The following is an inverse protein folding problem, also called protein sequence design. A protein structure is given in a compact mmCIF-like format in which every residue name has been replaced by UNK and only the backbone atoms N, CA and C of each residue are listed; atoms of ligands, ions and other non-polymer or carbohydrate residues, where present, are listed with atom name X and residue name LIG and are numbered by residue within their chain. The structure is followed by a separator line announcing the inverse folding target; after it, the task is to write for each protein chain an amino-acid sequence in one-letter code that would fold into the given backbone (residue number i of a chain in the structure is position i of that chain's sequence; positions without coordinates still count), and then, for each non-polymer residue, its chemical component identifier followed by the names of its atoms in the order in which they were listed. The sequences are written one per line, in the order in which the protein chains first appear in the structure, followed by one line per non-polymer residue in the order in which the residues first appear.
data_IF_205833834805
#
_entry.id   IF_205833834805
#
_cell.length_a   1.000
_cell.length_b   1.000
_cell.length_c   1.000
_cell.angle_alpha   90.00
_cell.angle_beta   90.00
_cell.angle_gamma   90.00
#
_symmetry.space_group_name_H-M   'P 1'
#
loop_
_entity.id
_entity.type
_entity.pdbx_description
1 polymer ?
#
# COMPACT_ATOMS: atom_id res chain seq x y z
N UNK A 1 0.43 19.95 -18.82
CA UNK A 1 -0.76 19.71 -19.83
C UNK A 1 -1.49 18.13 -20.02
N UNK A 2 -0.83 17.03 -19.69
CA UNK A 2 -1.66 15.71 -19.62
C UNK A 2 -2.05 15.43 -18.29
N UNK A 3 -1.81 15.94 -17.48
CA UNK A 3 -2.50 15.96 -15.86
C UNK A 3 -2.73 17.14 -15.29
N UNK A 4 -4.16 17.76 -15.32
CA UNK A 4 -4.67 19.26 -15.03
C UNK A 4 -4.48 19.51 -13.53
N UNK A 5 -4.59 18.18 -12.48
CA UNK A 5 -4.61 18.29 -11.03
C UNK A 5 -3.12 18.56 -10.81
N UNK A 6 -2.19 18.48 -11.20
CA UNK A 6 -1.18 19.34 -11.04
C UNK A 6 -0.55 20.78 -11.02
N UNK A 7 -1.74 21.36 -11.44
CA UNK A 7 -1.99 23.56 -11.31
C UNK A 7 -3.04 23.73 -10.88
N UNK A 8 -3.95 22.70 -10.31
CA UNK A 8 -4.49 23.00 -9.01
C UNK A 8 -4.81 22.94 -7.95
N UNK A 9 -5.06 24.22 -6.67
CA UNK A 9 -4.72 24.36 -5.63
C UNK A 9 -6.09 23.95 -4.67
N UNK A 10 -6.06 24.11 -3.35
CA UNK A 10 -7.26 23.80 -2.71
C UNK A 10 -7.79 25.40 -2.45
N UNK A 11 -9.01 25.41 -2.58
CA UNK A 11 -9.61 27.39 -2.66
C UNK A 11 -10.87 26.67 -1.38
N UNK A 12 -10.65 26.84 0.08
CA UNK A 12 -11.69 26.95 1.29
C UNK A 12 -12.91 27.51 1.11
N UNK A 13 -13.74 27.21 1.20
CA UNK A 13 -15.16 28.16 1.20
C UNK A 13 -15.06 29.04 2.42
N UNK A 14 -15.91 30.26 2.73
CA UNK A 14 -15.42 31.19 3.56
C UNK A 14 -15.74 30.31 4.84
N UNK A 15 -15.33 31.12 6.31
CA UNK A 15 -15.63 29.83 7.56
C UNK A 15 -15.44 28.80 7.27
N UNK A 16 -14.79 28.18 6.80
CA UNK A 16 -14.15 26.89 6.67
C UNK A 16 -15.59 25.66 7.05
N UNK A 17 -17.13 26.87 5.85
CA UNK A 17 -17.44 26.06 6.31
C UNK A 17 -18.57 25.19 4.65
N UNK A 18 -18.00 24.00 5.03
CA UNK A 18 -17.97 22.87 3.57
C UNK A 18 -16.64 22.18 3.08
N UNK A 19 -16.28 21.38 2.24
CA UNK A 19 -15.65 21.11 1.71
C UNK A 19 -14.85 21.87 0.74
N UNK A 20 -12.88 21.89 0.68
CA UNK A 20 -12.68 22.69 -0.37
C UNK A 20 -12.73 21.91 -1.57
N UNK A 21 -12.45 23.13 -2.36
CA UNK A 21 -12.74 22.57 -3.61
C UNK A 21 -11.08 22.78 -4.71
N UNK A 22 -11.34 22.07 -5.31
CA UNK A 22 -10.17 22.54 -6.68
C UNK A 22 -9.99 23.21 -7.44
N UNK A 23 -9.22 24.18 -7.53
CA UNK A 23 -9.01 25.51 -8.36
C UNK A 23 -8.10 25.48 -9.34
N UNK A 24 -7.82 26.16 -10.61
CA UNK A 24 -6.57 26.37 -11.22
C UNK A 24 -5.96 27.71 -10.82
N UNK A 25 -4.48 27.23 -10.31
CA UNK A 25 -3.54 28.40 -9.81
C UNK A 25 -3.25 29.24 -11.02
N UNK A 26 -4.16 30.22 -11.38
CA UNK A 26 -3.52 31.65 -12.19
C UNK A 26 -2.02 32.21 -12.07
N UNK A 27 -1.74 31.59 -10.88
CA UNK A 27 -0.26 32.15 -10.29
C UNK A 27 0.68 31.05 -10.53
N UNK A 28 0.64 29.67 -10.99
CA UNK A 28 1.02 28.59 -11.41
C UNK A 28 2.42 28.76 -11.49
N UNK A 29 3.48 28.58 -10.41
CA UNK A 29 4.89 28.95 -11.18
C UNK A 29 5.69 27.76 -10.68
N UNK A 30 6.41 27.21 -12.01
CA UNK A 30 6.79 25.27 -12.18
C UNK A 30 8.28 25.31 -11.40
N UNK A 31 8.92 26.58 -11.02
CA UNK A 31 10.13 26.46 -10.26
C UNK A 31 9.92 26.21 -8.87
N UNK A 32 8.42 26.57 -8.30
CA UNK A 32 8.21 26.76 -7.21
C UNK A 32 8.17 25.12 -6.85
N UNK A 33 7.66 24.06 -7.42
CA UNK A 33 7.40 22.70 -7.72
C UNK A 33 8.32 21.72 -8.16
N UNK A 34 9.23 22.62 -8.96
CA UNK A 34 10.01 21.59 -9.64
C UNK A 34 11.83 22.51 -9.05
N UNK A 35 12.38 21.87 -8.45
CA UNK A 35 13.69 22.21 -7.70
C UNK A 35 14.56 21.37 -7.83
N UNK A 36 16.11 22.00 -7.31
CA UNK A 36 17.14 21.21 -8.07
C UNK A 36 18.14 21.49 -6.33
N UNK A 37 18.57 20.03 -5.75
CA UNK A 37 19.13 20.07 -5.07
C UNK A 37 20.68 19.43 -4.95
N UNK A 38 21.70 19.48 -4.31
CA UNK A 38 22.95 18.50 -4.31
C UNK A 38 23.06 18.04 -2.53
N UNK A 39 23.71 16.76 -3.06
CA UNK A 39 23.82 16.56 -2.05
C UNK A 39 25.00 16.72 -0.85
N UNK A 40 25.67 16.91 0.63
CA UNK A 40 26.82 17.40 0.91
C UNK A 40 27.74 15.97 0.81
N UNK A 41 29.03 16.30 0.50
CA UNK A 41 30.34 15.08 0.96
C UNK A 41 29.55 14.22 2.09
N UNK A 42 29.92 12.64 1.77
CA UNK A 42 29.80 12.11 0.96
C UNK A 42 28.93 11.70 -0.11
N UNK A 43 27.75 11.90 -0.04
CA UNK A 43 27.03 11.60 -1.00
C UNK A 43 26.43 10.12 -1.40
N UNK A 44 26.58 9.73 0.06
CA UNK A 44 26.26 8.43 0.31
C UNK A 44 24.57 7.79 0.06
N UNK A 45 24.27 6.97 0.27
CA UNK A 45 22.62 6.35 0.72
C UNK A 45 22.32 7.19 1.77
N UNK A 46 23.07 7.27 3.21
CA UNK A 46 22.66 7.54 4.56
C UNK A 46 22.70 8.77 3.92
N UNK A 47 23.22 9.66 4.05
CA UNK A 47 23.39 11.64 3.46
C UNK A 47 22.19 11.72 2.50
N UNK A 48 21.75 10.66 1.39
CA UNK A 48 20.07 10.81 0.50
C UNK A 48 19.18 10.64 1.73
N UNK A 49 19.16 9.80 2.37
CA UNK A 49 18.34 9.19 3.64
C UNK A 49 17.86 10.51 4.47
N UNK A 50 19.10 11.22 4.75
CA UNK A 50 18.63 12.74 5.80
C UNK A 50 18.05 13.95 4.72
N UNK A 51 18.79 13.40 3.52
CA UNK A 51 17.99 14.54 3.12
C UNK A 51 16.19 14.13 2.69
N UNK A 52 16.01 13.35 2.47
CA UNK A 52 14.70 12.68 1.92
C UNK A 52 13.93 12.81 3.34
N UNK A 53 14.10 12.64 4.62
CA UNK A 53 13.78 12.84 6.11
C UNK A 53 13.53 14.87 6.16
N UNK A 54 14.51 15.77 6.02
CA UNK A 54 13.76 16.56 5.79
C UNK A 54 12.98 17.17 5.08
N UNK A 55 12.96 16.64 3.56
CA UNK A 55 11.81 17.02 2.56
C UNK A 55 10.56 16.66 3.06
N UNK A 56 10.14 14.84 3.59
CA UNK A 56 9.41 14.57 3.88
C UNK A 56 8.72 15.27 5.46
N UNK A 57 9.54 15.96 6.28
CA UNK A 57 9.11 16.60 7.58
C UNK A 57 8.34 17.74 7.21
N UNK A 58 8.92 18.59 6.31
CA UNK A 58 8.16 19.74 5.92
C UNK A 58 6.51 19.96 5.30
N UNK A 59 5.62 20.55 5.92
CA UNK A 59 4.51 20.79 5.28
C UNK A 59 4.78 21.08 3.52
N UNK A 60 3.76 20.92 2.70
CA UNK A 60 3.48 20.93 1.76
C UNK A 60 2.56 22.49 1.56
N UNK A 61 2.67 23.39 1.19
CA UNK A 61 1.80 24.67 1.23
C UNK A 61 0.44 24.62 0.77
N UNK A 62 -0.20 24.66 1.54
CA UNK A 62 -1.90 24.39 1.06
C UNK A 62 -2.40 25.21 0.36
N UNK A 63 -1.85 26.58 -0.29
CA UNK A 63 -2.43 27.23 -0.92
C UNK A 63 -1.51 27.44 -2.51
N UNK A 64 -0.91 26.27 -2.52
CA UNK A 64 0.09 26.11 -3.73
C UNK A 64 -0.64 24.52 -4.27
N UNK A 65 -0.76 24.57 -5.92
CA UNK A 65 -0.76 22.49 -5.90
C UNK A 65 0.24 21.74 -4.97
N UNK A 66 -0.77 20.62 -4.42
CA UNK A 66 0.29 19.86 -3.55
C UNK A 66 1.19 18.79 -3.56
N UNK A 67 2.23 19.01 -4.23
CA UNK A 67 3.11 19.07 -5.19
C UNK A 67 4.30 19.44 -4.93
N UNK A 68 5.66 18.82 -5.09
CA UNK A 68 6.91 19.00 -5.29
C UNK A 68 7.59 18.12 -5.61
N UNK A 69 8.85 18.36 -6.54
CA UNK A 69 9.73 17.20 -7.22
C UNK A 69 11.01 17.86 -6.87
N UNK A 70 12.05 17.28 -6.12
CA UNK A 70 13.33 17.77 -6.50
C UNK A 70 14.39 16.81 -7.15
N UNK A 71 15.32 16.95 -8.24
CA UNK A 71 16.37 16.76 -8.50
C UNK A 71 17.30 16.56 -7.59
N UNK A 72 18.10 15.80 -6.77
CA UNK A 72 19.05 15.42 -6.28
C UNK A 72 20.21 14.78 -7.04
N UNK A 73 21.35 15.55 -7.07
CA UNK A 73 22.49 15.56 -7.62
C UNK A 73 23.75 15.24 -6.65
N UNK A 74 24.71 15.06 -6.63
CA UNK A 74 26.28 14.55 -5.82
C UNK A 74 26.45 13.27 -4.78
N UNK A 75 25.33 12.59 -6.09
CA UNK A 75 25.27 11.07 -4.79
C UNK A 75 26.83 10.04 -5.03
N UNK A 76 27.25 9.21 -4.91
CA UNK A 76 28.41 8.65 -5.25
C UNK A 76 27.90 7.33 -6.40
N UNK A 77 28.94 7.49 -7.59
CA UNK A 77 28.93 6.31 -8.25
C UNK A 77 28.46 7.36 -9.49
N UNK A 78 28.22 8.45 -9.61
CA UNK A 78 27.58 9.35 -10.97
C UNK A 78 25.87 9.78 -10.41
N UNK A 79 25.37 8.88 -9.42
CA UNK A 79 23.77 8.95 -9.49
C UNK A 79 23.57 10.08 -9.16
N UNK A 80 22.02 10.18 -9.57
CA UNK A 80 20.96 11.20 -9.67
C UNK A 80 20.07 10.57 -8.87
N UNK A 81 18.97 11.47 -7.56
CA UNK A 81 18.07 10.81 -7.47
C UNK A 81 16.96 11.98 -7.58
N UNK A 82 15.61 11.87 -7.61
CA UNK A 82 14.01 12.18 -8.16
C UNK A 82 13.47 12.25 -6.73
N UNK A 83 13.49 13.36 -5.69
CA UNK A 83 12.81 12.91 -4.70
C UNK A 83 11.10 13.73 -4.76
N UNK A 84 9.94 12.59 -5.44
CA UNK A 84 8.78 13.44 -5.59
C UNK A 84 8.03 13.23 -3.84
N UNK A 85 7.04 14.58 -3.82
CA UNK A 85 6.60 14.85 -2.68
C UNK A 85 5.02 14.98 -2.83
N UNK A 86 4.06 13.88 -3.01
CA UNK A 86 2.71 14.52 -3.23
C UNK A 86 1.57 14.02 -1.85
N UNK A 87 0.72 15.41 -1.68
CA UNK A 87 -0.55 14.97 -0.80
C UNK A 87 -1.30 14.22 -1.48
N UNK A 88 -1.77 13.37 0.06
CA UNK A 88 -2.07 12.29 -0.40
C UNK A 88 -4.10 12.26 -1.04
N UNK A 89 -4.66 13.78 -0.52
CA UNK A 89 -5.35 13.88 -1.32
C UNK A 89 -5.51 14.30 -2.58
N UNK A 90 -4.45 14.61 -3.74
CA UNK A 90 -4.34 14.54 -4.97
C UNK A 90 -4.24 13.23 -5.73
N UNK A 91 -4.19 12.05 -4.91
CA UNK A 91 -4.11 10.81 -5.33
C UNK A 91 -4.95 9.67 -5.05
N UNK A 92 -6.11 10.52 -4.26
CA UNK A 92 -7.17 9.72 -3.32
C UNK A 92 -8.43 9.34 -4.43
N UNK A 93 -8.69 8.40 -5.36
CA UNK A 93 -9.69 7.30 -5.83
C UNK A 93 -9.97 8.06 -7.17
N UNK A 94 -9.87 6.71 -8.27
CA UNK A 94 -9.98 6.62 -9.38
C UNK A 94 -9.20 7.45 -10.80
N UNK A 95 -8.15 8.03 -10.30
CA UNK A 95 -7.62 8.21 -11.76
C UNK A 95 -5.93 8.97 -11.18
N UNK A 96 -5.01 7.36 -10.87
CA UNK A 96 -3.99 8.35 -10.61
C UNK A 96 -2.84 7.35 -11.21
N UNK A 97 -2.47 8.53 -12.56
CA UNK A 97 -1.43 8.76 -12.92
C UNK A 97 -0.48 9.51 -12.10
N UNK A 98 0.08 9.26 -11.30
CA UNK A 98 1.12 9.83 -10.49
C UNK A 98 2.39 11.04 -11.02
N UNK A 99 2.63 11.55 -11.03
CA UNK A 99 3.74 12.31 -11.77
C UNK A 99 4.90 11.38 -12.18
N UNK A 100 4.87 10.46 -11.07
CA UNK A 100 6.38 9.51 -11.08
C UNK A 100 6.16 8.57 -12.83
N UNK A 101 4.55 8.31 -13.07
CA UNK A 101 4.59 7.68 -13.85
C UNK A 101 4.86 8.53 -15.36
N UNK A 102 4.51 9.37 -15.14
CA UNK A 102 4.61 10.56 -16.65
C UNK A 102 6.07 10.58 -16.81
N UNK A 103 6.91 10.52 -15.41
CA UNK A 103 8.78 11.09 -15.79
C UNK A 103 9.24 9.91 -16.29
N UNK A 104 8.51 8.43 -16.70
CA UNK A 104 9.47 7.09 -16.16
C UNK A 104 9.08 7.33 -17.93
N UNK A 105 10.46 6.65 -18.76
CA UNK A 105 9.92 5.74 -19.85
C UNK A 105 10.26 4.44 -19.93
N UNK A 106 9.89 3.81 -21.06
CA UNK A 106 9.99 2.64 -21.06
C UNK A 106 11.34 1.62 -21.80
N UNK A 107 11.90 2.99 -22.59
CA UNK A 107 13.29 2.78 -23.41
C UNK A 107 14.07 3.88 -23.18
N UNK A 108 15.22 3.56 -22.75
CA UNK A 108 16.41 4.57 -22.75
C UNK A 108 16.61 5.95 -23.86
N UNK A 109 15.57 5.49 -24.58
CA UNK A 109 15.75 7.23 -25.85
C UNK A 109 14.52 7.69 -25.09
N UNK A 110 14.68 9.21 -24.62
CA UNK A 110 13.73 9.86 -24.25
C UNK A 110 12.43 10.04 -25.09
N UNK A 111 11.13 9.96 -24.67
CA UNK A 111 10.28 10.36 -25.30
C UNK A 111 10.01 11.74 -25.92
N UNK A 112 10.02 11.81 -27.25
CA UNK A 112 9.78 12.90 -27.69
C UNK A 112 8.52 13.75 -27.34
N UNK A 113 8.27 14.64 -26.55
CA UNK A 113 7.06 15.45 -26.24
C UNK A 113 6.64 16.86 -26.90
N UNK A 114 6.05 16.52 -28.04
CA UNK A 114 5.61 17.97 -28.65
C UNK A 114 5.55 19.42 -27.95
N UNK A 115 5.84 20.36 -28.65
CA UNK A 115 5.34 21.73 -27.97
C UNK A 115 4.29 21.38 -26.59
N UNK A 116 4.72 22.18 -25.31
CA UNK A 116 3.00 21.86 -24.72
C UNK A 116 2.39 23.49 -24.89
N UNK A 117 1.10 22.73 -25.02
CA UNK A 117 0.15 23.48 -25.48
C UNK A 117 0.03 24.64 -24.59
N UNK A 118 -0.32 26.16 -24.71
CA UNK A 118 0.17 27.47 -24.11
C UNK A 118 -1.52 26.89 -22.74
N UNK A 119 -0.86 27.20 -21.48
CA UNK A 119 -2.28 26.94 -20.38
C UNK A 119 -2.50 28.41 -20.26
N UNK A 120 -3.93 28.00 -19.70
CA UNK A 120 -4.82 29.58 -19.31
C UNK A 120 -5.56 29.07 -18.49
N UNK A 121 -5.80 29.30 -17.36
CA UNK A 121 -6.19 28.82 -15.53
C UNK A 121 -7.71 29.23 -16.42
N UNK A 122 -8.59 27.99 -15.77
CA UNK A 122 -10.06 28.75 -15.66
C UNK A 122 -10.16 29.46 -14.73
N UNK A 123 -11.26 30.60 -14.63
CA UNK A 123 -11.24 31.29 -13.86
C UNK A 123 -11.77 30.97 -12.45
N UNK A 124 -11.48 31.14 -11.17
CA UNK A 124 -11.86 30.70 -9.63
C UNK A 124 -13.11 30.67 -9.56
N UNK A 125 -14.01 30.25 -8.89
CA UNK A 125 -14.94 30.66 -8.51
C UNK A 125 -15.49 31.92 -7.34
N UNK A 126 -15.97 32.96 -7.34
CA UNK A 126 -15.77 34.10 -6.37
C UNK A 126 -16.65 33.38 -4.95
N UNK A 127 -16.73 34.51 -3.72
CA UNK A 127 -17.20 34.21 -2.64
C UNK A 127 -18.49 33.80 -2.88
N UNK A 128 -18.91 34.35 -3.61
CA UNK A 128 -20.81 34.08 -3.72
C UNK A 128 -20.79 32.46 -4.49
N UNK A 129 -19.86 32.20 -5.72
CA UNK A 129 -20.22 30.93 -5.95
C UNK A 129 -19.92 30.02 -4.96
N UNK A 130 -18.83 30.05 -4.53
CA UNK A 130 -18.80 29.08 -3.04
C UNK A 130 -19.43 28.88 -1.82
N UNK A 131 -20.14 30.03 -1.80
CA UNK A 131 -21.21 30.47 -0.46
C UNK A 131 -22.55 29.47 -1.12
N UNK A 132 -23.00 29.41 -2.86
CA UNK A 132 -23.91 28.84 -3.00
C UNK A 132 -24.05 27.58 -3.51
N UNK A 133 -22.48 26.75 -3.64
CA UNK A 133 -22.45 25.36 -3.45
C UNK A 133 -22.44 24.81 -2.14
N UNK A 134 -22.10 25.80 -1.10
CA UNK A 134 -21.96 25.28 0.32
C UNK A 134 -23.64 25.18 1.08
N UNK A 135 -24.38 26.01 0.72
CA UNK A 135 -25.50 25.93 0.48
C UNK A 135 -26.39 25.17 -0.12
N UNK A 136 -26.02 25.19 -1.46
CA UNK A 136 -26.72 23.50 -2.42
C UNK A 136 -26.41 22.39 -1.81
N UNK A 137 -25.09 22.45 -1.35
CA UNK A 137 -24.44 20.85 -0.81
C UNK A 137 -25.35 20.35 0.32
N UNK A 138 -25.80 21.47 1.59
CA UNK A 138 -26.35 21.56 2.82
C UNK A 138 -27.59 21.14 2.28
N UNK A 139 -28.44 21.49 1.35
CA UNK A 139 -29.95 21.47 0.81
C UNK A 139 -30.57 20.19 1.10
N UNK A 140 -31.13 20.02 2.46
CA UNK A 140 -32.29 18.79 2.38
C UNK A 140 -32.94 18.40 1.34
N UNK A 141 -32.99 19.28 0.07
CA UNK A 141 -33.74 18.81 -1.27
C UNK A 141 -32.86 18.13 -2.23
N UNK A 142 -31.98 18.70 -2.22
CA UNK A 142 -31.28 17.96 -3.21
C UNK A 142 -30.50 16.49 -2.56
N UNK A 143 -30.35 16.40 -0.98
CA UNK A 143 -29.89 15.24 -0.63
C UNK A 143 -31.19 14.08 -0.44
N UNK A 144 -32.55 14.66 -0.46
CA UNK A 144 -33.79 13.51 -0.54
C UNK A 144 -33.69 13.51 -2.28
N UNK A 145 -33.32 14.31 -3.42
CA UNK A 145 -33.49 14.30 -5.10
C UNK A 145 -32.41 13.00 -4.96
N UNK A 146 -31.19 13.49 -4.66
CA UNK A 146 -29.96 11.85 -4.96
C UNK A 146 -30.45 10.80 -4.50
N UNK A 147 -31.42 10.43 -3.20
CA UNK A 147 -32.01 9.55 -2.47
C UNK A 147 -33.14 9.26 -3.66
N UNK A 148 -33.97 9.51 -4.09
CA UNK A 148 -34.89 9.91 -5.11
C UNK A 148 -34.79 9.13 -6.36
N UNK A 149 -33.40 9.29 -6.83
CA UNK A 149 -32.98 8.65 -7.92
C UNK A 149 -32.43 7.31 -8.50
N UNK A 150 -31.72 6.74 -6.84
CA UNK A 150 -32.00 5.24 -6.51
C UNK A 150 -33.12 4.75 -6.70
N UNK A 151 -33.06 3.47 -7.32
CA UNK A 151 -34.74 2.67 -7.48
C UNK A 151 -34.50 2.45 -6.08
N UNK A 152 -36.24 1.85 -5.79
CA UNK A 152 -36.27 0.97 -4.39
C UNK A 152 -35.99 -0.30 -4.27
N UNK A 153 -35.49 -1.47 -5.44
CA UNK A 153 -35.06 -2.46 -5.84
C UNK A 153 -33.40 -2.43 -5.21
N UNK A 154 -32.51 -0.93 -5.62
CA UNK A 154 -31.06 -1.05 -5.64
C UNK A 154 -30.86 -0.47 -4.46
N UNK A 155 -31.67 0.54 -3.82
CA UNK A 155 -31.88 0.49 -2.38
C UNK A 155 -31.78 -0.45 -1.40
N UNK A 156 -32.69 -1.80 -1.93
CA UNK A 156 -33.19 -2.95 -1.15
C UNK A 156 -31.59 -4.09 -1.37
N UNK A 157 -31.37 -4.10 -2.19
CA UNK A 157 -29.84 -4.88 -2.98
C UNK A 157 -29.00 -4.17 -2.16
N UNK A 158 -28.86 -2.66 -2.13
CA UNK A 158 -28.02 -2.06 -1.08
C UNK A 158 -27.94 -2.20 -0.23
N UNK A 159 -29.28 -2.52 0.79
CA UNK A 159 -29.25 -2.53 2.35
C UNK A 159 -28.88 -4.09 2.26
N UNK A 160 -29.24 -5.08 1.51
CA UNK A 160 -29.28 -6.51 1.98
C UNK A 160 -27.87 -7.12 1.31
N UNK A 161 -27.35 -6.17 0.20
CA UNK A 161 -26.28 -6.67 0.16
C UNK A 161 -24.94 -5.82 0.34
N UNK A 162 -24.73 -5.10 1.40
CA UNK A 162 -24.19 -3.68 1.54
C UNK A 162 -23.34 -4.85 3.09
N UNK A 163 -22.15 -4.41 3.35
CA UNK A 163 -21.29 -5.50 4.27
C UNK A 163 -21.21 -4.28 5.54
N UNK A 164 -22.60 -4.23 5.90
CA UNK A 164 -23.01 -3.99 7.00
C UNK A 164 -21.83 -4.53 8.25
N UNK A 165 -21.84 -5.75 8.20
CA UNK A 165 -20.97 -6.75 9.06
C UNK A 165 -19.91 -6.47 9.00
N UNK A 166 -18.95 -6.32 7.54
CA UNK A 166 -17.65 -5.78 7.17
C UNK A 166 -17.52 -3.70 7.93
N UNK A 167 -18.23 -3.46 7.85
CA UNK A 167 -18.08 -1.59 8.36
C UNK A 167 -18.63 -1.61 10.01
N UNK A 168 -19.53 -2.52 10.53
CA UNK A 168 -20.04 -2.92 11.25
C UNK A 168 -18.66 -3.44 12.28
N UNK A 169 -18.34 -4.30 12.03
CA UNK A 169 -16.93 -5.40 12.36
C UNK A 169 -15.67 -4.35 12.56
N UNK A 170 -14.92 -3.74 11.53
CA UNK A 170 -14.10 -2.52 11.61
C UNK A 170 -14.38 -1.65 12.64
N UNK A 171 -16.00 -0.80 12.25
CA UNK A 171 -16.37 -0.22 13.48
C UNK A 171 -16.03 -0.69 15.30
N UNK A 172 -16.27 -1.88 15.09
CA UNK A 172 -16.34 -2.93 16.51
C UNK A 172 -14.74 -2.78 16.39
N UNK A 173 -13.96 -3.02 15.78
CA UNK A 173 -12.41 -3.39 15.83
C UNK A 173 -11.43 -2.00 16.51
N UNK A 174 -12.09 -1.09 15.90
CA UNK A 174 -11.98 0.26 16.69
C UNK A 174 -12.19 0.44 18.02
N UNK A 175 -13.43 -0.13 18.69
CA UNK A 175 -13.83 -0.59 20.14
C UNK A 175 -13.09 -1.40 20.79
N UNK A 176 -12.36 -2.09 20.50
CA UNK A 176 -11.23 -3.22 21.05
C UNK A 176 -9.96 -2.68 21.08
N UNK A 177 -9.68 -1.60 21.99
CA UNK A 177 -8.00 -0.99 21.76
C UNK A 177 -6.92 -2.17 22.16
N UNK A 178 -5.92 -2.51 20.86
CA UNK A 178 -4.80 -3.13 21.54
C UNK A 178 -3.78 -2.77 22.51
N UNK A 179 -2.79 -2.87 22.73
CA UNK A 179 -1.78 -2.64 23.41
C UNK A 179 -1.24 -1.85 22.17
N UNK A 180 -0.96 -0.08 22.23
CA UNK A 180 -0.26 0.85 22.01
C UNK A 180 1.15 0.60 22.01
N UNK A 181 2.37 0.57 21.07
CA UNK A 181 3.77 0.49 21.11
C UNK A 181 4.29 1.87 21.42
N UNK A 182 6.07 1.70 22.00
CA UNK A 182 6.21 3.24 22.41
C UNK A 182 6.23 4.15 21.12
N UNK A 183 5.89 3.56 19.83
CA UNK A 183 5.89 4.70 18.70
C UNK A 183 4.35 5.11 18.02
N UNK A 184 3.06 4.51 19.19
CA UNK A 184 1.73 4.78 18.83
C UNK A 184 1.98 6.00 20.00
N UNK A 185 2.52 7.18 19.69
CA UNK A 185 2.10 8.30 20.64
C UNK A 185 2.11 9.39 19.61
N UNK A 186 1.71 10.92 20.14
CA UNK A 186 1.76 11.69 19.52
C UNK A 186 2.70 12.55 18.56
N UNK A 187 3.35 12.84 17.43
CA UNK A 187 4.38 12.72 16.75
C UNK A 187 4.71 13.93 16.69
N UNK A 188 6.10 13.97 16.34
CA UNK A 188 6.88 15.88 16.74
C UNK A 188 6.56 16.01 14.90
N UNK A 189 7.68 17.26 14.71
CA UNK A 189 7.55 17.45 13.71
C UNK A 189 8.84 17.12 12.35
N UNK A 190 9.64 15.97 13.03
CA UNK A 190 10.29 15.46 12.66
C UNK A 190 10.81 14.04 11.95
N UNK A 191 11.85 13.75 11.14
CA UNK A 191 11.25 12.42 10.31
C UNK A 191 12.56 11.82 10.46
N UNK A 192 12.52 10.33 10.64
CA UNK A 192 13.62 9.87 9.94
C UNK A 192 13.04 8.44 9.39
N UNK A 193 14.08 8.19 8.02
CA UNK A 193 13.65 7.51 7.39
C UNK A 193 14.83 5.95 6.77
N UNK A 194 14.05 4.60 6.96
CA UNK A 194 14.97 3.96 6.48
C UNK A 194 14.90 3.08 4.91
N UNK A 195 15.45 2.70 4.60
CA UNK A 195 16.02 1.70 3.36
C UNK A 195 16.07 0.30 3.44
N UNK A 196 15.39 -0.56 3.07
CA UNK A 196 15.84 -1.72 2.80
C UNK A 196 15.53 -2.70 1.40
N UNK A 197 15.86 -3.77 0.79
CA UNK A 197 16.16 -4.19 -0.55
C UNK A 197 15.67 -5.31 -1.02
N UNK A 198 15.17 -6.29 -1.32
CA UNK A 198 15.01 -7.19 -0.86
C UNK A 198 14.77 -7.69 -1.99
N UNK A 199 15.48 -9.16 -3.00
CA UNK A 199 14.93 -9.59 -4.22
C UNK A 199 13.17 -10.03 -4.22
N UNK A 200 12.60 -9.94 -5.58
CA UNK A 200 11.80 -10.42 -5.68
C UNK A 200 11.41 -11.69 -5.57
N UNK A 201 12.45 -12.60 -6.29
CA UNK A 201 12.64 -13.61 -6.33
C UNK A 201 13.02 -15.14 -4.95
N UNK A 202 13.72 -14.10 -3.81
CA UNK A 202 13.68 -14.54 -2.51
C UNK A 202 11.82 -14.67 -1.74
N UNK A 203 11.41 -13.62 -2.03
CA UNK A 203 9.36 -13.96 -1.45
C UNK A 203 8.92 -14.83 -2.18
N UNK A 204 9.54 -14.91 -3.36
CA UNK A 204 8.80 -16.44 -4.22
C UNK A 204 9.09 -17.67 -3.64
N UNK A 205 10.32 -17.61 -3.48
CA UNK A 205 11.12 -18.91 -2.97
C UNK A 205 10.78 -19.13 -1.72
N UNK A 206 10.73 -18.12 -0.78
CA UNK A 206 9.68 -18.43 0.58
C UNK A 206 8.26 -18.78 0.60
N UNK A 207 7.38 -18.36 -0.24
CA UNK A 207 6.06 -18.29 -0.52
C UNK A 207 5.95 -19.87 -0.88
N UNK A 208 6.97 -20.36 -1.80
CA UNK A 208 6.64 -21.87 -2.24
C UNK A 208 7.16 -22.56 -1.09
N UNK A 209 8.06 -22.62 -0.57
CA UNK A 209 8.79 -23.20 0.91
C UNK A 209 7.74 -23.69 2.05
N UNK A 210 7.09 -22.35 2.19
CA UNK A 210 6.19 -22.17 3.55
C UNK A 210 4.25 -22.08 2.82
N UNK A 211 4.09 -22.17 1.27
CA UNK A 211 2.66 -21.90 1.33
C UNK A 211 2.29 -20.24 1.23
N UNK A 212 1.34 -19.82 1.27
CA UNK A 212 0.89 -18.65 1.57
C UNK A 212 0.69 -17.71 0.03
N UNK A 213 1.11 -16.34 0.23
CA UNK A 213 1.07 -15.39 -1.22
C UNK A 213 2.08 -14.66 -0.78
N UNK A 214 3.30 -14.01 -1.61
CA UNK A 214 3.74 -13.58 -1.30
C UNK A 214 3.89 -11.73 -0.63
N UNK A 215 2.38 -11.18 -0.20
CA UNK A 215 2.14 -10.85 0.52
C UNK A 215 2.05 -10.93 1.84
N UNK A 216 1.63 -12.23 2.24
CA UNK A 216 1.56 -13.08 3.17
C UNK A 216 2.76 -13.44 4.07
N UNK A 217 4.46 -13.29 3.08
CA UNK A 217 5.80 -13.74 3.17
C UNK A 217 5.78 -11.54 3.55
N UNK A 218 5.64 -11.11 3.30
CA UNK A 218 5.98 -9.44 3.85
C UNK A 218 5.65 -9.55 5.00
N UNK A 219 4.42 -9.21 5.26
CA UNK A 219 3.73 -9.31 6.72
C UNK A 219 4.72 -9.92 7.69
N UNK A 220 4.69 -11.47 7.17
CA UNK A 220 5.78 -12.46 8.05
C UNK A 220 6.65 -11.91 8.34
N UNK A 221 7.90 -11.48 7.58
CA UNK A 221 9.17 -10.54 7.44
C UNK A 221 8.77 -9.46 7.97
N UNK A 222 8.09 -8.69 8.26
CA UNK A 222 7.73 -7.18 9.00
C UNK A 222 7.67 -7.69 10.53
N UNK A 223 6.99 -9.01 10.36
CA UNK A 223 6.46 -9.32 12.09
C UNK A 223 7.72 -9.71 12.63
N UNK A 224 8.65 -10.05 12.01
CA UNK A 224 9.72 -11.27 12.66
C UNK A 224 10.85 -9.95 13.05
N UNK A 225 11.01 -8.73 12.11
CA UNK A 225 11.52 -7.89 12.98
C UNK A 225 11.13 -7.13 13.90
N UNK A 226 10.08 -7.04 13.63
CA UNK A 226 9.32 -6.12 15.13
C UNK A 226 9.36 -7.23 15.97
N UNK A 227 8.82 -8.23 16.25
CA UNK A 227 9.79 -9.22 17.48
C UNK A 227 10.85 -8.82 17.82
N UNK A 228 12.13 -9.22 16.90
CA UNK A 228 13.25 -9.06 17.84
C UNK A 228 13.66 -7.95 18.04
N UNK A 229 13.26 -6.41 17.21
CA UNK A 229 13.61 -5.56 17.79
C UNK A 229 12.88 -4.51 19.38
N UNK A 230 11.55 -5.44 19.13
CA UNK A 230 11.01 -4.96 20.85
C UNK A 230 11.48 -5.76 21.45
N UNK A 231 11.78 -7.26 21.69
CA UNK A 231 12.20 -7.78 22.50
C UNK A 231 13.99 -7.67 22.76
N UNK A 232 14.56 -7.02 21.98
CA UNK A 232 15.86 -6.47 22.16
C UNK A 232 15.84 -4.72 23.03
N UNK A 233 14.78 -4.55 23.14
CA UNK A 233 14.66 -3.21 23.67
C UNK A 233 13.63 -3.62 25.57
N UNK A 234 13.43 -4.72 25.31
CA UNK A 234 12.32 -4.91 26.57
C UNK A 234 11.40 -4.65 26.55
N UNK A 235 10.46 -4.14 25.38
CA UNK A 235 9.16 -3.88 25.03
C UNK A 235 8.08 -5.01 24.43
N UNK A 236 8.23 -5.73 25.18
CA UNK A 236 7.52 -7.19 25.09
C UNK A 236 5.63 -6.95 25.82
N UNK A 237 5.51 -5.59 25.52
CA UNK A 237 4.06 -5.38 26.23
C UNK A 237 2.75 -6.04 25.43
N UNK A 238 3.41 -6.27 24.09
CA UNK A 238 2.38 -6.81 23.09
C UNK A 238 2.30 -8.25 22.17
N UNK A 239 1.09 -8.66 22.35
CA UNK A 239 1.28 -10.69 21.79
C UNK A 239 1.34 -10.61 20.28
N UNK A 240 0.55 -9.37 19.94
CA UNK A 240 0.46 -9.04 18.17
C UNK A 240 0.62 -7.70 17.84
N UNK A 241 1.09 -7.06 16.41
CA UNK A 241 1.07 -6.20 15.90
C UNK A 241 -0.04 -6.30 14.89
N UNK A 242 -0.63 -4.94 15.21
CA UNK A 242 -2.12 -4.74 14.73
C UNK A 242 -1.38 -3.95 13.17
N UNK A 243 -1.99 -4.24 12.20
CA UNK A 243 -1.05 -3.94 10.70
C UNK A 243 -2.37 -3.93 10.29
N UNK A 244 -2.78 -2.13 9.95
CA UNK A 244 -3.70 -1.88 8.84
C UNK A 244 -3.19 -1.94 7.26
N UNK A 245 -3.31 -2.45 6.64
CA UNK A 245 -2.76 -2.90 4.98
C UNK A 245 -4.01 -3.18 4.41
N UNK A 246 -3.78 -2.06 2.78
CA UNK A 246 -5.13 -2.61 1.91
C UNK A 246 -4.61 -3.33 1.19
N UNK A 247 -5.40 -4.18 0.65
CA UNK A 247 -5.44 -5.46 -0.16
C UNK A 247 -6.10 -5.44 -1.31
N UNK A 248 -5.90 -5.82 -2.68
CA UNK A 248 -6.45 -5.45 -3.71
C UNK A 248 -7.26 -7.33 -3.59
N UNK A 249 -8.53 -6.87 -3.32
CA UNK A 249 -9.89 -7.66 -3.84
C UNK A 249 -10.11 -7.86 -5.15
N UNK A 250 -9.15 -8.87 -5.60
CA UNK A 250 -9.65 -8.82 -7.23
C UNK A 250 -9.97 -10.21 -6.97
N UNK A 251 -10.92 -10.20 -8.05
CA UNK A 251 -11.82 -11.47 -8.55
C UNK A 251 -11.31 -12.19 -9.82
N UNK A 252 -11.21 -13.27 -10.04
CA UNK A 252 -10.18 -13.74 -11.46
C UNK A 252 -11.04 -13.59 -12.61
N UNK A 253 -12.36 -13.48 -12.33
CA UNK A 253 -13.26 -12.82 -13.40
C UNK A 253 -13.29 -11.51 -13.82
N UNK A 254 -12.70 -10.51 -13.02
CA UNK A 254 -12.99 -9.31 -13.19
C UNK A 254 -11.43 -8.40 -13.81
N UNK A 255 -10.44 -9.46 -14.19
CA UNK A 255 -9.34 -8.84 -14.93
C UNK A 255 -9.23 -8.05 -15.37
N UNK A 256 -10.15 -7.62 -16.62
CA UNK A 256 -10.16 -6.64 -17.34
C UNK A 256 -11.01 -5.61 -17.44
N UNK A 257 -11.98 -5.40 -16.18
CA UNK A 257 -12.49 -3.93 -15.67
C UNK A 257 -11.52 -2.66 -14.90
N UNK A 258 -11.59 -1.84 -15.69
CA UNK A 258 -11.30 -0.46 -14.58
C UNK A 258 -12.06 -0.19 -13.80
N UNK A 259 -11.41 -0.25 -12.68
CA UNK A 259 -12.17 0.24 -11.20
C UNK A 259 -10.63 -0.26 -10.11
N UNK A 260 -10.26 0.80 -9.38
CA UNK A 260 -9.70 0.03 -8.21
C UNK A 260 -9.76 -0.34 -7.07
N UNK A 261 -10.46 -1.40 -6.79
CA UNK A 261 -11.51 -2.02 -5.93
C UNK A 261 -10.13 -2.26 -4.33
N UNK A 262 -9.90 -1.36 -3.67
CA UNK A 262 -8.84 -1.70 -2.87
C UNK A 262 -9.91 -1.89 -1.39
N UNK A 263 -9.25 -2.64 -0.57
CA UNK A 263 -10.36 -3.10 0.68
C UNK A 263 -8.98 -2.64 1.61
N UNK A 264 -9.56 -2.32 3.01
CA UNK A 264 -8.94 -2.06 3.80
C UNK A 264 -9.22 -2.80 5.06
N UNK A 265 -8.20 -3.30 5.76
CA UNK A 265 -8.25 -4.42 6.48
C UNK A 265 -7.20 -4.13 8.05
N UNK A 266 -7.83 -4.02 9.16
CA UNK A 266 -6.34 -4.56 10.33
C UNK A 266 -5.97 -6.27 10.57
N UNK A 267 -5.11 -6.75 10.31
CA UNK A 267 -4.44 -7.52 10.39
C UNK A 267 -3.58 -7.65 12.04
N UNK A 268 -3.94 -8.63 12.58
CA UNK A 268 -2.70 -8.96 13.70
C UNK A 268 -1.63 -9.91 13.52
N UNK A 269 -0.67 -9.57 13.61
CA UNK A 269 0.60 -9.93 12.83
C UNK A 269 1.24 -10.91 14.13
N UNK A 270 1.49 -11.98 14.62
CA UNK A 270 1.53 -12.32 16.04
C UNK A 270 3.09 -11.65 16.32
N UNK A 271 3.09 -11.48 17.48
CA UNK A 271 4.82 -11.15 17.82
C UNK A 271 5.92 -12.01 18.75
N UNK A 272 5.10 -13.32 19.02
CA UNK A 272 5.82 -14.12 19.99
C UNK A 272 7.52 -14.36 18.89
N UNK A 273 7.92 -15.43 19.39
CA UNK A 273 9.18 -15.76 18.85
C UNK A 273 8.80 -16.96 18.51
N UNK A 274 8.83 -17.55 17.45
CA UNK A 274 8.77 -18.82 16.65
C UNK A 274 9.38 -19.07 15.16
N UNK A 275 9.02 -20.40 14.93
CA UNK A 275 9.93 -20.64 13.34
C UNK A 275 9.35 -19.84 12.61
N UNK A 276 10.30 -19.43 11.53
CA UNK A 276 9.86 -18.57 10.25
C UNK A 276 8.25 -18.96 9.31
N UNK A 277 8.19 -20.73 9.68
CA UNK A 277 7.16 -21.44 8.84
C UNK A 277 5.97 -21.18 9.91
N UNK A 278 6.23 -21.07 10.59
CA UNK A 278 4.70 -21.01 11.20
C UNK A 278 4.46 -19.37 11.32
N UNK A 279 5.34 -18.57 11.74
CA UNK A 279 4.49 -17.13 11.71
C UNK A 279 4.35 -17.17 10.23
N UNK A 280 4.96 -17.41 8.63
CA UNK A 280 3.75 -17.16 7.50
C UNK A 280 2.72 -18.07 7.20
N UNK A 281 2.70 -19.10 7.93
CA UNK A 281 1.05 -20.09 8.04
C UNK A 281 0.22 -19.05 9.45
N UNK A 282 0.56 -18.32 10.24
CA UNK A 282 -0.20 -17.75 11.17
C UNK A 282 -1.01 -16.30 10.20
N UNK A 283 0.72 -16.13 9.86
CA UNK A 283 -0.29 -14.65 8.60
C UNK A 283 -0.88 -15.26 8.27
N UNK A 284 -0.48 -16.44 7.07
CA UNK A 284 -1.84 -16.78 5.80
C UNK A 284 -3.22 -17.26 6.26
N UNK A 285 -3.07 -17.57 7.08
CA UNK A 285 -4.33 -17.57 8.00
C UNK A 285 -5.48 -17.00 8.06
N UNK A 286 -4.64 -15.34 9.14
CA UNK A 286 -5.43 -14.37 9.20
C UNK A 286 -5.74 -13.70 8.15
N UNK A 287 -4.73 -13.80 7.04
CA UNK A 287 -5.16 -13.21 5.74
C UNK A 287 -6.26 -13.92 5.21
N UNK A 288 -6.39 -14.86 4.79
CA UNK A 288 -7.57 -15.73 4.24
C UNK A 288 -8.72 -15.99 5.18
N UNK A 289 -8.73 -15.71 6.13
CA UNK A 289 -10.06 -15.20 7.14
C UNK A 289 -10.47 -14.10 6.56
N UNK A 290 -10.08 -13.04 6.85
CA UNK A 290 -10.59 -11.62 6.37
C UNK A 290 -11.05 -11.54 5.13
N UNK A 291 -10.41 -12.52 3.96
CA UNK A 291 -11.06 -12.35 2.49
C UNK A 291 -12.26 -13.64 2.35
N UNK A 292 -11.93 -14.68 3.00
CA UNK A 292 -13.44 -15.39 3.38
C UNK A 292 -14.54 -14.74 3.54
N UNK A 293 -14.08 -13.87 4.51
CA UNK A 293 -15.30 -13.12 6.02
C UNK A 293 -16.39 -12.11 5.13
N UNK A 294 -15.38 -11.92 3.87
CA UNK A 294 -16.13 -10.44 3.28
C UNK A 294 -16.02 -9.18 4.48
N UNK A 295 -15.23 -9.43 5.57
CA UNK A 295 -14.44 -8.36 6.64
C UNK A 295 -14.23 -6.83 5.78
N UNK A 296 -13.62 -7.79 4.63
CA UNK A 296 -12.55 -6.80 3.57
C UNK A 296 -13.40 -5.42 3.68
N UNK A 297 -13.91 -4.16 4.44
CA UNK A 297 -14.66 -2.38 3.57
C UNK A 297 -13.87 -2.44 2.58
N UNK A 298 -14.52 -2.24 1.57
CA UNK A 298 -13.91 -1.78 0.06
C UNK A 298 -13.98 -0.18 0.98
N UNK A 299 -12.25 0.21 0.69
CA UNK A 299 -12.17 1.60 0.33
C UNK A 299 -13.18 2.82 0.32
N UNK A 300 -13.76 2.52 -0.60
CA UNK A 300 -14.55 2.59 -1.53
C UNK A 300 -16.30 3.34 -0.87
N UNK A 301 -16.12 1.86 0.04
CA UNK A 301 -17.52 1.97 1.38
C UNK A 301 -17.09 2.30 2.16
N UNK A 302 -15.94 2.55 3.06
CA UNK A 302 -15.75 3.66 3.99
C UNK A 302 -15.74 5.38 3.29
N UNK A 303 -15.50 5.53 2.09
CA UNK A 303 -15.46 6.88 1.40
C UNK A 303 -16.89 7.16 1.14
N UNK A 304 -17.50 6.13 0.60
CA UNK A 304 -19.14 6.50 0.12
C UNK A 304 -19.63 6.44 1.45
N UNK A 305 -19.75 6.04 2.60
CA UNK A 305 -20.11 6.03 4.16
C UNK A 305 -19.76 7.66 4.56
N UNK A 306 -18.56 8.25 4.22
CA UNK A 306 -17.96 9.21 4.20
C UNK A 306 -18.59 10.64 3.58
N UNK A 307 -19.24 10.21 2.49
CA UNK A 307 -20.07 11.00 1.63
C UNK A 307 -21.40 11.19 1.87
N UNK A 308 -21.89 10.37 2.84
CA UNK A 308 -23.56 10.55 3.49
C UNK A 308 -23.53 11.44 4.35
N UNK A 309 -22.55 11.85 5.53
CA UNK A 309 -22.55 12.76 5.99
C UNK A 309 -22.32 13.87 5.00
N UNK A 310 -23.12 15.17 5.75
CA UNK A 310 -23.27 16.41 5.58
C UNK A 310 -21.65 17.26 5.56
N UNK A 311 -21.06 18.03 4.72
CA UNK A 311 -19.84 18.33 4.83
C UNK A 311 -19.25 18.92 6.39
N UNK A 312 -19.88 19.17 7.36
CA UNK A 312 -19.91 20.20 8.24
C UNK A 312 -19.88 18.96 8.99
N UNK A 313 -20.28 17.50 9.24
CA UNK A 313 -20.58 16.58 10.19
C UNK A 313 -18.86 15.66 9.55
N UNK A 314 -18.66 15.61 8.15
CA UNK A 314 -17.51 15.07 8.15
C UNK A 314 -16.24 16.07 8.56
N UNK A 315 -16.34 17.08 8.30
CA UNK A 315 -15.39 18.13 9.05
C UNK A 315 -15.15 18.19 10.39
N UNK A 316 -16.44 18.08 11.17
CA UNK A 316 -16.59 17.90 12.93
C UNK A 316 -16.45 16.83 13.46
N UNK A 317 -16.64 15.60 12.37
CA UNK A 317 -16.68 14.28 12.98
C UNK A 317 -14.77 13.75 12.97
N UNK A 318 -14.23 14.45 11.59
CA UNK A 318 -12.96 14.71 11.04
C UNK A 318 -12.05 15.42 12.44
N UNK A 319 -12.02 16.82 12.83
CA UNK A 319 -11.66 17.41 13.82
C UNK A 319 -11.84 16.88 14.81
N UNK A 320 -12.90 15.98 15.13
CA UNK A 320 -13.23 15.68 16.72
C UNK A 320 -12.59 13.92 16.68
N UNK A 321 -11.86 13.30 15.44
CA UNK A 321 -11.41 12.23 15.46
C UNK A 321 -10.07 12.68 15.32
N UNK A 322 -9.87 13.90 14.09
CA UNK A 322 -8.50 13.98 14.45
C UNK A 322 -7.51 14.69 15.84
N UNK A 323 -8.87 15.57 16.64
CA UNK A 323 -8.02 15.98 17.79
C UNK A 323 -7.77 14.81 18.52
N UNK A 324 -8.94 13.48 18.65
CA UNK A 324 -8.98 12.76 19.89
C UNK A 324 -7.58 11.90 19.80
N UNK A 325 -7.39 11.67 17.89
CA UNK A 325 -6.30 10.70 17.97
C UNK A 325 -5.07 11.43 18.24
N UNK A 326 -4.96 12.89 17.89
CA UNK A 326 -3.58 13.99 18.05
C UNK A 326 -3.14 13.95 19.95
N UNK A 327 -4.04 13.29 20.67
CA UNK A 327 -3.75 13.30 22.44
C UNK A 327 -4.13 12.03 22.78
N UNK A 328 -4.06 10.81 22.14
CA UNK A 328 -4.42 9.68 22.95
C UNK A 328 -3.77 9.14 21.80
N UNK A 329 -3.05 7.87 22.70
CA UNK A 329 -1.82 7.26 21.96
C UNK A 329 -3.13 5.71 20.91
N UNK A 330 -2.46 5.68 20.08
CA UNK A 330 -3.69 4.88 19.17
C UNK A 330 -3.44 3.71 19.11
N UNK A 331 -4.43 2.91 19.83
CA UNK A 331 -4.36 1.70 19.90
C UNK A 331 -5.14 0.73 19.09
N UNK A 332 -5.86 1.07 18.32
CA UNK A 332 -6.58 0.62 16.91
C UNK A 332 -5.73 -0.58 16.13
N UNK A 333 -4.56 0.60 15.60
CA UNK A 333 -3.78 0.38 14.65
C UNK A 333 -2.56 0.56 15.10
N UNK A 334 -1.35 -0.19 14.75
CA UNK A 334 0.01 0.03 15.39
C UNK A 334 1.15 0.76 14.52
N UNK A 335 0.53 -0.25 13.13
CA UNK A 335 1.50 0.13 11.80
C UNK A 335 0.48 0.38 10.56
N UNK A 336 0.86 0.87 9.75
CA UNK A 336 0.48 0.87 8.46
C UNK A 336 1.65 0.24 7.51
N UNK A 337 1.15 -0.50 6.69
CA UNK A 337 1.45 -1.09 5.43
C UNK A 337 1.38 -1.60 4.38
N UNK A 338 1.51 -0.63 3.38
CA UNK A 338 1.30 -0.32 2.41
C UNK A 338 2.06 -1.27 0.76
N UNK A 339 1.79 -1.87 0.26
CA UNK A 339 2.22 -3.07 -0.73
C UNK A 339 1.98 -2.69 -2.21
N UNK A 340 2.43 -2.11 -3.10
CA UNK A 340 2.34 -1.75 -4.09
C UNK A 340 3.07 -2.89 -5.42
N UNK A 341 2.56 -3.99 -6.05
CA UNK A 341 3.69 -4.25 -7.12
C UNK A 341 3.55 -3.42 -8.32
N UNK A 342 4.35 -3.21 -8.65
CA UNK A 342 5.42 -2.21 -9.60
C UNK A 342 6.00 -3.23 -10.88
N UNK A 343 6.23 -2.23 -11.66
CA UNK A 343 6.54 -3.20 -13.09
C UNK A 343 7.60 -3.59 -12.95
N UNK A 344 7.84 -4.74 -13.61
CA UNK A 344 8.86 -5.88 -13.86
C UNK A 344 10.04 -5.37 -15.13
N UNK A 345 9.58 -4.61 -15.52
CA UNK A 345 10.69 -4.11 -16.87
C UNK A 345 11.72 -3.05 -16.14
N UNK A 346 12.61 -2.35 -16.70
CA UNK A 346 13.32 -1.66 -16.68
C UNK A 346 12.68 -0.10 -16.76
N UNK A 347 12.48 0.87 -16.36
CA UNK A 347 12.15 2.32 -16.80
C UNK A 347 13.46 3.49 -16.50
N UNK A 348 12.91 4.39 -17.44
CA UNK A 348 14.28 5.73 -17.29
C UNK A 348 13.41 6.70 -17.56
N UNK A 349 14.43 7.69 -17.30
CA UNK A 349 14.23 9.26 -17.13
C UNK A 349 15.25 10.12 -17.74
N UNK A 350 14.80 10.17 -18.94
CA UNK A 350 15.99 11.29 -19.48
C UNK A 350 17.10 10.49 -20.25
N UNK A 351 17.10 9.06 -20.20
CA UNK A 351 17.85 8.11 -20.48
C UNK A 351 18.71 8.10 -19.62
N UNK A 352 18.44 7.74 -18.20
CA UNK A 352 18.97 7.87 -17.03
C UNK A 352 18.31 6.16 -16.55
N UNK A 353 18.62 5.21 -16.79
CA UNK A 353 18.02 4.21 -15.80
C UNK A 353 17.52 3.86 -14.34
N UNK A 354 16.53 4.19 -14.08
CA UNK A 354 15.82 3.93 -12.59
C UNK A 354 16.18 2.51 -12.24
N UNK A 355 17.13 2.44 -11.09
CA UNK A 355 18.02 1.27 -10.12
C UNK A 355 16.86 0.75 -9.33
N UNK A 356 15.95 2.12 -8.70
CA UNK A 356 16.27 1.97 -7.16
C UNK A 356 14.69 2.81 -7.02
N UNK A 357 13.99 1.98 -6.26
CA UNK A 357 12.56 3.02 -5.90
C UNK A 357 12.14 3.10 -4.46
N UNK A 358 12.11 4.07 -3.76
CA UNK A 358 11.85 4.48 -2.81
C UNK A 358 10.73 4.85 -1.78
N UNK A 359 9.75 3.99 -1.86
CA UNK A 359 8.41 4.69 -1.36
C UNK A 359 8.41 4.88 0.04
N UNK A 360 7.71 6.17 0.03
CA UNK A 360 7.75 6.60 1.61
C UNK A 360 6.10 6.92 1.74
N UNK A 361 5.40 6.30 2.87
CA UNK A 361 3.82 6.49 3.30
C UNK A 361 3.89 7.39 4.95
N UNK A 362 3.29 8.77 4.70
CA UNK A 362 3.24 9.93 5.68
C UNK A 362 2.82 8.62 7.02
N UNK A 363 3.31 9.12 7.73
CA UNK A 363 3.39 9.27 9.23
C UNK A 363 2.00 10.56 10.01
N UNK A 364 1.03 10.08 10.82
CA UNK A 364 0.32 10.64 11.07
C UNK A 364 -0.69 10.35 12.77
N UNK A 365 -0.36 11.75 13.64
CA UNK A 365 -1.15 11.49 14.65
C UNK A 365 -0.74 10.92 15.60
N UNK A 366 -0.70 9.66 15.81
CA UNK A 366 -0.14 8.40 16.71
C UNK A 366 0.61 7.90 16.05
N UNK A 367 0.43 7.91 14.99
CA UNK A 367 1.33 6.65 13.84
C UNK A 367 2.72 7.11 13.84
N UNK A 368 3.65 6.93 14.79
CA UNK A 368 4.70 7.26 14.57
C UNK A 368 5.57 6.69 13.32
N UNK A 369 5.70 5.50 12.95
CA UNK A 369 6.20 4.55 12.05
C UNK A 369 5.11 3.76 11.01
N UNK A 370 5.60 3.72 10.01
CA UNK A 370 4.73 3.48 8.75
C UNK A 370 5.91 2.77 7.74
N UNK A 371 5.10 1.73 6.81
CA UNK A 371 6.12 1.44 6.16
C UNK A 371 5.07 1.26 4.60
N UNK A 372 6.09 1.79 3.59
CA UNK A 372 5.42 1.59 2.28
C UNK A 372 6.43 0.52 1.58
N UNK A 373 6.17 -0.40 0.84
CA UNK A 373 6.75 -1.41 -0.50
C UNK A 373 6.04 -1.16 -1.77
N UNK A 374 7.34 -1.26 -2.87
CA UNK A 374 7.37 -1.11 -3.73
C UNK A 374 7.89 -2.63 -4.19
N UNK A 375 7.00 -3.74 -5.05
CA UNK A 375 8.53 -4.00 -6.14
C UNK A 375 8.24 -3.76 -7.43
N UNK A 376 9.89 -3.28 -8.02
CA UNK A 376 10.45 -3.46 -9.25
C UNK A 376 11.44 -3.85 -9.67
N UNK A 377 11.67 -4.16 -11.07
CA UNK A 377 12.31 -4.66 -11.74
C UNK A 377 13.49 -6.02 -10.89
N UNK A 378 12.63 -6.84 -10.71
CA UNK A 378 13.24 -7.98 -9.72
C UNK A 378 13.43 -7.81 -8.30
N UNK A 379 13.40 -6.44 -7.84
CA UNK A 379 13.52 -6.09 -6.58
C UNK A 379 12.20 -5.50 -5.58
N UNK A 380 12.52 -5.93 -4.43
CA UNK A 380 11.38 -5.12 -3.49
C UNK A 380 11.77 -4.16 -2.77
N UNK A 381 11.40 -2.64 -2.63
CA UNK A 381 12.11 -1.77 -1.97
C UNK A 381 10.73 -1.90 -0.44
N UNK A 382 11.57 -1.53 0.26
CA UNK A 382 11.11 -1.35 1.80
C UNK A 382 11.55 0.37 2.10
N UNK A 383 10.36 1.28 2.09
CA UNK A 383 10.78 2.34 2.51
C UNK A 383 10.30 2.78 3.98
N UNK A 384 11.13 2.77 4.70
CA UNK A 384 10.24 2.68 6.18
C UNK A 384 10.50 4.42 6.81
N UNK A 385 9.31 4.92 7.02
CA UNK A 385 9.46 6.44 7.73
C UNK A 385 8.68 6.82 8.77
N UNK A 386 9.32 6.87 9.96
CA UNK A 386 9.29 6.91 11.46
C UNK A 386 9.28 8.56 11.57
N UNK A 387 9.01 9.16 13.01
CA UNK A 387 9.05 10.24 13.75
C UNK A 387 10.71 10.35 14.19
N UNK A 388 11.12 11.23 14.18
CA UNK A 388 12.50 10.97 14.93
C UNK A 388 12.93 10.89 16.22
N UNK A 389 11.89 11.26 16.73
CA UNK A 389 12.28 11.32 18.89
C UNK A 389 11.78 10.15 19.37
N UNK A 390 10.51 9.79 18.55
CA UNK A 390 9.88 8.22 18.77
C UNK A 390 10.58 7.11 18.46
N UNK A 391 11.61 7.42 17.56
CA UNK A 391 12.11 5.83 16.97
C UNK A 391 13.59 6.14 16.54
N UNK A 392 14.61 6.61 17.84
CA UNK A 392 15.52 6.87 17.56
C UNK A 392 16.82 6.04 16.58
N UNK A 393 16.21 4.63 17.24
CA UNK A 393 16.90 3.60 16.72
C UNK A 393 16.10 2.74 15.52
N UNK A 394 15.62 3.83 14.75
CA UNK A 394 15.05 3.33 13.34
C UNK A 394 15.83 2.46 12.45
N UNK A 395 17.22 2.53 12.77
CA UNK A 395 18.35 1.63 11.92
C UNK A 395 18.47 0.43 12.42
N UNK A 396 18.22 0.13 13.85
CA UNK A 396 18.46 -1.11 14.15
C UNK A 396 16.90 -2.02 13.78
N UNK A 397 15.57 -1.24 13.85
CA UNK A 397 14.64 -1.95 12.99
C UNK A 397 14.96 -2.30 11.41
N UNK A 398 15.39 -1.87 10.91
CA UNK A 398 16.55 -1.78 9.46
C UNK A 398 17.09 -3.16 9.53
N UNK A 399 17.92 -3.55 10.16
CA UNK A 399 18.96 -4.32 10.40
C UNK A 399 17.87 -5.43 10.72
N UNK A 400 17.18 -5.33 11.55
CA UNK A 400 16.18 -6.89 11.54
C UNK A 400 15.49 -7.11 10.85
N UNK A 401 15.16 -6.65 9.73
CA UNK A 401 14.51 -6.84 8.49
C UNK A 401 15.35 -7.30 7.37
N UNK A 402 16.45 -6.87 7.42
CA UNK A 402 17.56 -7.38 6.95
C UNK A 402 18.33 -9.03 7.21
N UNK A 403 18.24 -9.11 8.32
CA UNK A 403 18.38 -10.32 9.48
C UNK A 403 17.68 -11.35 9.35
N UNK A 404 16.21 -10.81 9.64
CA UNK A 404 15.27 -12.16 9.30
C UNK A 404 14.83 -12.47 8.05
N UNK A 405 15.18 -11.34 7.08
CA UNK A 405 15.14 -11.78 5.48
C UNK A 405 16.44 -12.76 5.00
N UNK A 406 17.39 -13.26 5.81
CA UNK A 406 18.76 -13.85 5.68
C UNK A 406 18.14 -15.57 6.54
N UNK A 407 17.41 -15.46 7.16
CA UNK A 407 17.18 -16.20 8.39
C UNK A 407 16.40 -17.10 7.71
N UNK A 408 15.29 -16.11 7.01
CA UNK A 408 13.85 -16.76 6.04
C UNK A 408 14.39 -17.88 5.15
N UNK A 409 15.32 -17.16 4.48
CA UNK A 409 16.10 -17.76 3.30
C UNK A 409 16.74 -19.19 3.33
N UNK A 410 17.69 -19.17 4.44
CA UNK A 410 18.62 -20.42 5.33
C UNK A 410 17.46 -21.69 5.60
N UNK A 411 16.24 -21.38 6.21
CA UNK A 411 15.15 -22.17 6.55
C UNK A 411 14.26 -22.41 5.34
N UNK A 412 14.13 -21.96 4.55
CA UNK A 412 13.08 -21.79 3.49
C UNK A 412 14.57 -22.94 2.44
N UNK A 413 15.63 -23.16 2.15
CA UNK A 413 16.11 -23.71 1.44
C UNK A 413 16.92 -25.09 2.51
N UNK A 414 16.85 -25.18 3.60
CA UNK A 414 17.45 -25.87 4.86
C UNK A 414 16.26 -27.29 4.16
N UNK A 415 16.27 -28.48 3.70
CA UNK A 415 15.27 -29.27 3.33
C UNK A 415 14.61 -29.58 4.68
N UNK A 416 13.65 -29.39 4.73
CA UNK A 416 12.68 -29.43 5.92
C UNK A 416 12.94 -31.59 5.76
N UNK A 417 13.28 -31.56 6.76
CA UNK A 417 14.03 -33.48 7.53
C UNK A 417 12.90 -33.47 7.53
N UNK A 418 11.99 -34.59 6.92
CA UNK A 418 11.00 -35.59 7.53
C UNK A 418 11.01 -35.78 8.76
N UNK A 419 10.18 -35.31 9.72
CA UNK A 419 10.07 -35.91 10.94
C UNK A 419 9.68 -37.39 10.56
N UNK A 420 10.99 -38.41 11.05
CA UNK A 420 10.30 -40.22 10.25
C UNK A 420 9.23 -40.01 11.77
N UNK A 421 8.25 -40.44 11.56
CA UNK A 421 7.43 -41.22 12.22
C UNK A 421 8.29 -42.15 12.99
N UNK A 422 8.01 -41.63 14.34
CA UNK A 422 8.36 -42.85 15.54
C UNK A 422 7.97 -43.84 15.36
N UNK A 423 9.00 -45.13 14.58
CA UNK A 423 9.05 -46.13 14.81
C UNK A 423 8.72 -46.85 16.03
N UNK A 424 7.17 -47.18 15.80
CA UNK A 424 6.33 -48.26 16.97
C UNK A 424 7.03 -49.06 16.79
N UNK A 425 7.40 -49.29 18.14
CA UNK A 425 8.04 -50.72 18.79
C UNK A 425 7.13 -51.71 18.62
N UNK A 426 7.38 -52.89 17.37
CA UNK A 426 6.84 -53.94 17.49
C UNK A 426 6.76 -54.68 18.77
N UNK A 427 5.73 -54.61 19.26
CA UNK A 427 6.14 -55.94 21.07
C UNK A 427 5.51 -56.97 19.72
N UNK A 428 6.51 -58.09 19.77
CA UNK A 428 6.00 -59.02 19.22
C UNK A 428 5.25 -59.87 20.22
N UNK A 429 4.05 -60.37 20.11
CA UNK A 429 3.07 -61.39 20.49
C UNK A 429 2.81 -62.65 19.52
N UNK A 430 2.34 -63.06 19.72
CA UNK A 430 1.90 -64.40 18.18
C UNK A 430 0.92 -64.93 18.26
N UNK A 431 0.27 -65.69 17.38
CA UNK A 431 -1.10 -66.53 17.08
C UNK A 431 -2.45 -66.12 17.46
N UNK A 432 -3.07 -66.27 16.29
CA UNK A 432 -3.13 -67.58 15.75
C UNK A 432 -4.47 -67.48 14.70
N UNK A 433 -4.24 -68.04 13.72
CA UNK A 433 -5.85 -68.44 12.31
C UNK A 433 -6.86 -67.99 12.16
N UNK A 434 -7.14 -67.31 11.08
CA UNK A 434 -8.37 -68.12 10.17
C UNK A 434 -8.31 -67.78 8.84
N UNK A 435 -8.98 -68.69 8.37
CA UNK A 435 -8.76 -67.93 6.49
C UNK A 435 -10.05 -67.15 5.75
N UNK A 436 -9.82 -66.76 4.47
CA UNK A 436 -10.13 -66.68 3.08
C UNK A 436 -11.51 -65.61 3.40
N UNK A 437 -11.76 -65.18 2.19
CA UNK A 437 -12.63 -64.85 1.14
C UNK A 437 -12.04 -63.78 0.24
N UNK A 438 -12.01 -64.65 -1.49
CA UNK A 438 -12.61 -64.00 -2.34
C UNK A 438 -12.94 -62.82 -2.77
N UNK A 439 -12.99 -61.55 -3.49
CA UNK A 439 -13.24 -61.45 -4.51
C UNK A 439 -12.61 -59.97 -5.13
N UNK A 440 -12.53 -60.11 -6.50
CA UNK A 440 -12.02 -58.99 -7.53
C UNK A 440 -12.99 -58.33 -8.14
N UNK A 441 -12.85 -56.97 -9.07
CA UNK A 441 -13.34 -56.26 -10.06
C UNK A 441 -12.59 -55.16 -9.99
N UNK A 442 -11.72 -54.68 -10.80
CA UNK A 442 -12.04 -54.03 -12.11
C UNK A 442 -12.61 -52.73 -12.52
N UNK A 443 -11.37 -51.93 -13.07
CA UNK A 443 -11.39 -50.82 -12.88
C UNK A 443 -10.64 -49.77 -14.37
N UNK A 444 -10.86 -50.29 -15.29
CA UNK A 444 -11.65 -49.95 -17.09
C UNK A 444 -10.46 -48.84 -17.22
N UNK A 445 -9.70 -48.87 -18.45
CA UNK A 445 -8.35 -47.89 -19.12
C UNK A 445 -9.47 -47.17 -19.53
N UNK A 446 -9.47 -45.36 -19.72
CA UNK A 446 -9.47 -45.25 -21.23
C UNK A 446 -10.21 -43.75 -20.92
N UNK A 447 -10.22 -42.85 -21.53
CA UNK A 447 -8.68 -42.39 -22.44
C UNK A 447 -9.24 -40.56 -22.63
N UNK A 448 -7.97 -40.09 -23.54
CA UNK A 448 -7.98 -38.60 -23.85
C UNK A 448 -7.56 -37.34 -22.81
N UNK A 449 -6.82 -36.02 -23.81
CA UNK A 449 -5.95 -35.79 -24.67
C UNK A 449 -4.99 -34.89 -23.99
N UNK A 450 -3.76 -35.38 -24.27
CA UNK A 450 -2.60 -34.28 -24.53
C UNK A 450 -2.86 -32.85 -25.22
N UNK A 451 -2.89 -31.75 -24.52
CA UNK A 451 -2.69 -30.77 -26.02
C UNK A 451 -1.64 -30.11 -26.03
N UNK A 452 -0.67 -29.78 -26.79
CA UNK A 452 0.43 -29.60 -26.94
C UNK A 452 0.58 -27.50 -27.23
N UNK A 453 1.35 -26.97 -26.65
CA UNK A 453 1.77 -25.46 -27.06
C UNK A 453 2.14 -25.46 -28.60
N UNK A 454 1.82 -24.39 -28.92
CA UNK A 454 3.04 -23.91 -30.09
C UNK A 454 3.74 -22.61 -29.76
N UNK A 455 5.02 -22.80 -30.19
CA UNK A 455 6.02 -21.81 -30.32
C UNK A 455 6.02 -21.45 -31.61
N UNK A 456 6.55 -20.32 -31.70
CA UNK A 456 6.64 -19.51 -33.45
C UNK A 456 5.62 -18.20 -33.33
N UNK A 457 6.16 -17.38 -33.96
CA UNK A 457 6.53 -16.44 -35.11
C UNK A 457 7.05 -15.68 -34.90
N UNK A 458 8.34 -14.84 -35.45
CA UNK A 458 8.47 -13.89 -35.23
C UNK A 458 8.69 -13.31 -36.72
N UNK A 459 7.49 -12.31 -37.03
CA UNK A 459 7.28 -10.85 -37.60
C UNK A 459 6.11 -10.03 -37.77
N UNK A 460 5.93 -8.89 -37.85
CA UNK A 460 5.10 -8.30 -38.39
C UNK A 460 4.52 -7.67 -36.89
N UNK A 461 4.54 -6.11 -36.17
CA UNK A 461 4.13 -5.60 -35.07
C UNK A 461 4.50 -4.31 -36.14
N UNK A 462 3.51 -3.80 -37.06
CA UNK A 462 3.81 -2.44 -37.40
C UNK A 462 3.28 -1.38 -36.58
N UNK A 463 3.93 -0.25 -36.92
CA UNK A 463 4.03 1.16 -35.91
C UNK A 463 2.78 1.62 -35.21
N UNK A 464 1.70 1.21 -35.39
CA UNK A 464 0.34 1.42 -34.33
C UNK A 464 0.09 0.71 -33.06
N UNK A 465 1.14 -0.44 -32.51
CA UNK A 465 0.89 -1.39 -31.32
C UNK A 465 1.69 -0.51 -30.78
N UNK A 466 2.74 0.86 -30.65
CA UNK A 466 3.10 1.51 -30.02
C UNK A 466 2.23 2.73 -29.07
N UNK A 467 1.38 2.86 -29.99
CA UNK A 467 0.05 3.85 -29.46
C UNK A 467 -0.80 3.71 -28.71
N UNK A 468 -1.16 2.38 -28.03
CA UNK A 468 -2.18 2.01 -27.54
C UNK A 468 -1.61 2.16 -25.58
N UNK A 469 0.15 1.66 -25.50
CA UNK A 469 0.18 1.81 -24.40
C UNK A 469 0.24 3.21 -23.41
N UNK A 470 -0.26 4.25 -24.07
CA UNK A 470 -0.08 5.87 -24.03
C UNK A 470 -1.82 5.83 -22.94
N UNK A 471 -2.77 5.11 -22.97
CA UNK A 471 -3.80 5.25 -22.89
C UNK A 471 -4.59 4.57 -21.62
N UNK A 472 -3.18 3.68 -21.24
CA UNK A 472 -3.23 2.52 -19.93
C UNK A 472 -2.78 2.95 -18.93
N UNK A 473 -2.29 4.05 -18.34
CA UNK A 473 -1.21 4.61 -17.52
C UNK A 473 -2.41 5.62 -16.84
#
# INVERSE_FOLDING_TARGET
HLVPRYRQKLMWPPGGIGNPVWVDDADFDLSYHVRRAALPSPGDDGTLRDYVARVFARPLDLNKPLWEVTIVEGLTGGRIAVVNKVHHAMVDGISTVDLATLLLDVEPEPARYGRPRKWKPRPAPNRNDLLAYVTRSMSPLEMIRDVVKLQPRELLDAVLRSPWTGGLQLALSWLRPGTPLFFNQPIGPHRRVQSVKVPLQWFKDVKTAFGGTVNDVVLALIGEAMSRWLYERGDAAADSLRVFAPVSVRDESQRYRLGNLVSAMVLEVPLAPMMPSDRVHMVTAATGDLKRSRQAVAAQTLTQLATWAPATLQNLAGNLMTTQMRWSPQSVINLVVTNIPGPQIPFYTGGAELIDVWPFVSIYHSLGLNIAIVSYNGSVFFGVLADRDLVPDLDDFARHLEQAAADYRESAIRPVRKRRPATASRRRTARSRQQAAKQAVDLGVGDQPVVAAPNGDRRDVGPEAAAEVHHLV
#
